data_IF_587765777487
#
_entry.id   IF_587765777487
#
_cell.length_a   1.000
_cell.length_b   1.000
_cell.length_c   1.000
_cell.angle_alpha   90.00
_cell.angle_beta   90.00
_cell.angle_gamma   90.00
#
_symmetry.space_group_name_H-M   'P 1'
#
loop_
_entity.id
_entity.type
_entity.pdbx_description
1 polymer ?
#
# COMPACT_ATOMS: atom_id res chain seq x y z
N UNK A 1 15.66 5.43 -2.82
CA UNK A 1 15.02 4.52 -3.09
C UNK A 1 15.59 3.03 -2.61
N UNK A 2 14.28 3.05 -1.36
CA UNK A 2 14.88 1.40 -0.74
C UNK A 2 14.09 0.65 -1.83
N UNK A 3 14.69 -0.68 -2.52
CA UNK A 3 14.09 -1.84 -2.90
C UNK A 3 13.79 -2.66 -1.60
N UNK A 4 13.56 -3.66 -1.57
CA UNK A 4 13.67 -4.75 -0.47
C UNK A 4 14.32 -4.18 0.47
N UNK A 5 14.43 -4.93 1.76
CA UNK A 5 15.01 -4.80 3.07
C UNK A 5 16.37 -5.63 2.96
N UNK A 6 16.43 -6.58 1.41
CA UNK A 6 18.26 -6.74 1.31
C UNK A 6 18.57 -6.35 0.04
N UNK A 7 18.32 -5.05 0.26
CA UNK A 7 18.68 -3.84 -1.21
C UNK A 7 18.44 -4.22 -2.74
N UNK A 8 18.08 -5.59 -2.53
CA UNK A 8 17.60 -5.50 -4.35
C UNK A 8 16.19 -5.05 -4.54
N UNK A 9 16.26 -4.82 -6.26
CA UNK A 9 15.11 -4.81 -6.95
C UNK A 9 14.23 -5.60 -7.51
N UNK A 10 13.84 -5.98 -7.49
CA UNK A 10 12.92 -7.84 -8.18
C UNK A 10 12.10 -7.02 -9.34
N UNK A 11 12.57 -6.40 -10.47
CA UNK A 11 11.62 -6.00 -11.25
C UNK A 11 10.85 -6.88 -12.06
N UNK A 12 11.35 -8.43 -12.54
CA UNK A 12 10.59 -9.60 -13.21
C UNK A 12 9.92 -10.51 -12.02
N UNK A 13 9.84 -10.11 -10.57
CA UNK A 13 8.51 -10.81 -9.52
C UNK A 13 7.06 -10.00 -9.60
N UNK A 14 6.37 -11.20 -9.41
CA UNK A 14 4.71 -10.05 -9.37
C UNK A 14 5.11 -9.07 -8.12
N UNK A 15 4.16 -8.00 -8.20
CA UNK A 15 4.13 -6.88 -7.35
C UNK A 15 3.40 -7.11 -6.43
N UNK A 16 2.82 -6.74 -4.87
CA UNK A 16 1.65 -7.14 -4.49
C UNK A 16 1.22 -5.39 -4.37
N UNK A 17 -0.83 -6.11 -4.41
CA UNK A 17 -1.59 -4.79 -4.19
C UNK A 17 -1.11 -3.39 -3.19
N UNK A 18 0.10 -4.02 -2.46
CA UNK A 18 0.48 -2.93 -1.23
C UNK A 18 1.65 -2.69 -1.60
N UNK A 19 2.93 -3.33 -2.46
CA UNK A 19 3.71 -2.45 -3.27
C UNK A 19 3.12 -1.68 -4.43
N UNK A 20 2.11 -2.18 -4.95
CA UNK A 20 1.71 -0.94 -6.31
C UNK A 20 1.18 -0.01 -5.70
N UNK A 21 0.26 -0.13 -4.93
CA UNK A 21 -0.35 1.27 -3.96
C UNK A 21 0.91 2.05 -3.45
N UNK A 22 1.86 1.62 -2.95
CA UNK A 22 3.13 2.44 -2.39
C UNK A 22 3.99 3.34 -3.63
N UNK A 23 4.17 2.59 -4.65
CA UNK A 23 4.30 2.85 -5.71
C UNK A 23 3.52 3.97 -6.21
N UNK A 24 2.40 4.12 -6.82
CA UNK A 24 1.87 4.65 -7.03
C UNK A 24 1.17 6.36 -6.26
N UNK A 25 1.42 6.22 -4.89
CA UNK A 25 1.46 7.34 -3.99
C UNK A 25 3.25 8.08 -4.14
N UNK A 26 3.59 7.37 -4.05
CA UNK A 26 5.03 7.62 -4.16
C UNK A 26 5.44 8.61 -5.42
N UNK A 27 5.07 8.11 -6.56
CA UNK A 27 4.92 8.49 -8.16
C UNK A 27 3.82 9.67 -7.97
N UNK A 28 3.10 9.60 -7.70
CA UNK A 28 2.20 10.80 -7.35
C UNK A 28 2.21 12.20 -6.35
N UNK A 29 3.53 12.14 -5.83
CA UNK A 29 4.01 12.49 -5.00
C UNK A 29 2.72 13.31 -3.90
N UNK A 30 2.09 12.32 -3.45
CA UNK A 30 1.53 12.50 -2.39
C UNK A 30 1.84 12.09 -1.00
N UNK A 31 2.07 12.39 -0.07
CA UNK A 31 2.66 12.59 1.53
C UNK A 31 1.28 11.16 2.34
N UNK A 32 2.15 10.30 2.15
CA UNK A 32 1.53 8.70 3.13
C UNK A 32 1.08 9.46 4.04
N UNK A 33 -0.15 8.76 4.52
CA UNK A 33 -0.68 9.36 5.62
C UNK A 33 0.11 8.31 6.79
N UNK A 34 0.24 9.30 7.71
CA UNK A 34 0.76 9.03 9.26
C UNK A 34 -0.55 8.22 9.67
N UNK A 35 -1.27 8.89 9.72
CA UNK A 35 -2.58 9.10 11.12
C UNK A 35 -3.94 8.03 10.84
N UNK A 36 -4.19 7.23 10.12
CA UNK A 36 -5.63 6.53 9.92
C UNK A 36 -5.50 5.08 10.31
N UNK A 37 -6.56 4.14 11.37
CA UNK A 37 -6.68 3.44 11.33
C UNK A 37 -7.30 2.30 9.81
N UNK A 38 -6.92 1.77 9.51
CA UNK A 38 -7.59 0.78 8.11
C UNK A 38 -8.35 0.00 8.60
N UNK A 39 -9.64 0.36 8.35
CA UNK A 39 -11.48 0.06 9.08
C UNK A 39 -11.34 -1.27 8.06
N UNK A 40 -10.06 -2.34 7.32
CA UNK A 40 -10.42 -3.71 6.87
C UNK A 40 -10.63 -4.70 7.55
N UNK A 41 -10.80 -5.57 7.39
CA UNK A 41 -10.90 -7.06 7.79
C UNK A 41 -9.41 -7.49 7.95
N UNK A 42 -8.82 -7.03 6.89
CA UNK A 42 -7.23 -8.01 6.40
C UNK A 42 -6.15 -6.54 6.76
N UNK A 43 -6.45 -5.45 7.37
CA UNK A 43 -5.49 -4.58 7.66
C UNK A 43 -4.46 -5.25 8.46
N UNK A 44 -4.35 -6.12 9.10
CA UNK A 44 -3.45 -6.64 9.97
C UNK A 44 -1.94 -7.75 8.90
N UNK A 45 -2.42 -7.70 7.33
CA UNK A 45 -2.03 -8.48 6.50
C UNK A 45 -1.19 -7.17 5.62
N UNK A 46 -1.68 -6.04 6.08
CA UNK A 46 -1.13 -4.94 5.21
C UNK A 46 0.59 -4.50 6.08
N UNK A 47 1.51 -4.76 5.53
CA UNK A 47 2.75 -4.55 5.92
C UNK A 47 2.90 -2.53 6.27
N UNK A 48 3.54 -2.43 7.51
CA UNK A 48 3.36 -1.39 8.54
C UNK A 48 4.13 0.01 7.30
N UNK A 49 4.85 -0.59 6.63
CA UNK A 49 5.22 0.32 6.25
C UNK A 49 4.50 0.88 4.36
N UNK A 50 3.85 0.31 4.19
CA UNK A 50 2.81 0.35 3.30
C UNK A 50 1.17 0.91 3.82
N UNK A 51 1.40 0.55 4.98
CA UNK A 51 -0.03 1.48 5.93
C UNK A 51 -0.88 3.01 5.24
N UNK A 52 0.77 3.77 5.68
CA UNK A 52 0.22 4.96 5.28
C UNK A 52 0.36 5.46 3.71
N UNK A 53 0.51 4.40 2.79
CA UNK A 53 0.61 4.59 1.33
C UNK A 53 -1.03 4.25 1.13
N UNK A 54 -1.44 3.19 1.68
CA UNK A 54 -2.54 2.56 1.56
C UNK A 54 -4.23 3.62 1.91
N UNK A 55 -3.58 4.19 3.28
CA UNK A 55 -4.73 5.18 3.91
C UNK A 55 -4.59 6.22 3.09
N UNK A 56 -3.50 6.91 1.98
CA UNK A 56 -3.36 8.03 1.20
C UNK A 56 -4.33 7.36 -0.07
N UNK A 57 -4.36 6.67 -0.72
CA UNK A 57 -4.67 6.02 -1.52
C UNK A 57 -6.28 6.11 -1.85
N UNK A 58 -7.05 5.66 -0.31
CA UNK A 58 -7.92 5.45 -0.20
C UNK A 58 -8.52 6.99 -0.26
N UNK A 59 -8.01 7.63 0.61
CA UNK A 59 -8.75 9.30 1.17
C UNK A 59 -8.57 9.79 -1.06
N UNK A 60 -7.52 9.87 -1.29
CA UNK A 60 -7.90 10.14 -2.89
C UNK A 60 -8.20 9.48 -4.07
N UNK A 61 -8.95 8.19 -3.70
CA UNK A 61 -9.63 7.46 -4.49
C UNK A 61 -8.69 7.23 -5.33
N UNK A 62 -7.43 7.12 -5.32
CA UNK A 62 -6.59 5.89 -6.08
C UNK A 62 -6.68 4.36 -5.77
N UNK A 63 -7.32 4.30 -4.68
CA UNK A 63 -7.60 2.36 -4.14
C UNK A 63 -8.95 2.57 -3.57
N UNK A 64 -9.78 1.92 -3.51
CA UNK A 64 -10.82 1.17 -2.61
C UNK A 64 -10.64 -0.26 -2.44
N UNK A 65 -11.20 -0.47 -1.59
CA UNK A 65 -11.69 -1.96 -0.89
C UNK A 65 -12.31 -2.70 -1.89
N UNK A 66 -12.69 -4.01 -1.75
CA UNK A 66 -13.10 -5.16 -2.34
C UNK A 66 -14.00 -5.67 -1.28
N UNK A 67 -14.84 -6.57 -2.35
CA UNK A 67 -16.10 -6.98 -1.30
C UNK A 67 -15.38 -7.81 -0.14
N UNK A 68 -16.30 -8.06 1.29
CA UNK A 68 -15.70 -7.92 2.15
C UNK A 68 -14.98 -7.14 2.97
N UNK A 69 -14.87 -6.06 2.89
CA UNK A 69 -14.51 -5.18 3.25
C UNK A 69 -13.00 -5.39 3.35
N UNK A 70 -11.91 -5.45 2.77
CA UNK A 70 -10.53 -6.13 2.03
C UNK A 70 -9.85 -5.22 1.09
N UNK A 71 -8.39 -5.11 1.62
CA UNK A 71 -7.33 -3.97 0.96
C UNK A 71 -7.10 -5.33 0.09
N UNK A 72 -6.73 -6.58 0.39
CA UNK A 72 -6.41 -7.48 -0.34
C UNK A 72 -4.71 -7.05 -0.46
N UNK A 73 -4.09 -6.83 0.49
CA UNK A 73 -2.71 -6.17 0.29
C UNK A 73 -1.61 -7.19 -0.78
N UNK A 74 -1.77 -8.22 -0.77
CA UNK A 74 -0.72 -9.52 -1.29
C UNK A 74 -1.36 -9.77 -3.20
#
# INVERSE_FOLDING_TARGET
MSGYADGTFRPDEDVTRAEMTAMIIRASKILADEGGPLSFSDANEIPDWAKGAAAAALRWGIAQGRTGNEFAPD
#
